data_IF_523246610927
#
_entry.id   IF_523246610927
#
_cell.length_a   1.000
_cell.length_b   1.000
_cell.length_c   1.000
_cell.angle_alpha   90.00
_cell.angle_beta   90.00
_cell.angle_gamma   90.00
#
_symmetry.space_group_name_H-M   'P 1'
#
loop_
_entity.id
_entity.type
_entity.pdbx_description
1 polymer ?
#
# COMPACT_ATOMS: atom_id res chain seq x y z
N UNK A 1 13.48 -24.32 -33.68
CA UNK A 1 12.44 -23.79 -34.35
C UNK A 1 11.34 -24.07 -32.98
N UNK A 2 10.67 -23.17 -32.76
CA UNK A 2 9.89 -23.64 -31.78
C UNK A 2 8.40 -22.83 -32.09
N UNK A 3 7.06 -23.32 -32.57
CA UNK A 3 5.85 -22.76 -32.69
C UNK A 3 4.89 -22.42 -31.90
N UNK A 4 4.56 -20.90 -31.20
CA UNK A 4 3.95 -20.58 -30.42
C UNK A 4 2.57 -20.26 -31.41
N UNK A 5 1.44 -21.06 -30.94
CA UNK A 5 0.24 -20.98 -31.59
C UNK A 5 -0.78 -20.55 -30.26
N UNK A 6 -1.18 -18.96 -30.75
CA UNK A 6 -2.31 -18.11 -29.94
C UNK A 6 -3.44 -18.43 -30.32
N UNK A 7 -4.15 -18.25 -29.65
CA UNK A 7 -5.35 -18.43 -29.42
C UNK A 7 -6.54 -17.10 -28.96
N UNK A 8 -6.89 -16.67 -29.87
CA UNK A 8 -7.95 -15.62 -29.76
C UNK A 8 -9.05 -15.83 -29.45
N UNK A 9 -9.66 -15.97 -28.28
CA UNK A 9 -10.91 -15.75 -27.81
C UNK A 9 -11.75 -14.27 -27.35
N UNK A 10 -12.58 -14.10 -28.84
CA UNK A 10 -13.21 -13.09 -28.60
C UNK A 10 -14.87 -13.64 -28.00
N UNK A 11 -14.70 -12.67 -26.82
CA UNK A 11 -16.07 -13.03 -26.73
C UNK A 11 -17.01 -11.96 -26.54
N UNK A 12 -17.67 -11.57 -27.79
CA UNK A 12 -18.91 -10.51 -27.65
C UNK A 12 -20.11 -10.99 -26.52
N UNK A 13 -20.39 -10.01 -25.46
CA UNK A 13 -21.85 -10.14 -24.96
C UNK A 13 -22.35 -8.77 -24.61
N UNK A 14 -23.58 -8.41 -25.48
CA UNK A 14 -24.35 -7.61 -25.38
C UNK A 14 -25.29 -7.84 -23.94
N UNK A 15 -25.33 -6.98 -23.67
CA UNK A 15 -25.99 -6.63 -22.37
C UNK A 15 -26.34 -5.84 -21.51
N UNK A 16 -27.48 -5.63 -21.45
CA UNK A 16 -28.14 -4.19 -20.57
C UNK A 16 -27.72 -3.53 -19.33
N UNK A 17 -27.70 -2.83 -18.99
CA UNK A 17 -28.41 -2.10 -17.68
C UNK A 17 -28.02 -2.78 -16.48
N UNK A 18 -26.93 -1.83 -15.84
CA UNK A 18 -26.10 -1.61 -14.26
C UNK A 18 -24.93 -1.24 -14.20
N UNK A 19 -24.00 -0.13 -14.76
CA UNK A 19 -23.03 -0.35 -15.09
C UNK A 19 -22.39 0.15 -13.51
N UNK A 20 -22.01 -0.97 -12.88
CA UNK A 20 -21.11 -0.37 -11.69
C UNK A 20 -19.99 0.74 -12.50
N UNK A 21 -19.93 1.86 -12.21
CA UNK A 21 -19.00 2.77 -12.65
C UNK A 21 -17.68 2.12 -11.80
N UNK A 22 -16.84 1.77 -12.72
CA UNK A 22 -15.91 1.85 -12.16
C UNK A 22 -14.96 2.71 -13.13
N UNK A 23 -14.83 3.92 -12.30
CA UNK A 23 -14.37 5.36 -12.81
C UNK A 23 -12.94 5.13 -12.98
N UNK A 24 -12.84 4.91 -14.23
CA UNK A 24 -11.59 4.82 -14.75
C UNK A 24 -10.39 5.95 -13.57
N UNK A 25 -9.59 4.73 -13.06
CA UNK A 25 -8.35 5.27 -12.11
C UNK A 25 -7.80 6.07 -13.05
N UNK A 26 -7.64 7.14 -13.66
CA UNK A 26 -7.05 8.46 -14.13
C UNK A 26 -5.83 8.20 -13.78
N UNK A 27 -4.73 7.26 -14.22
CA UNK A 27 -3.93 7.60 -13.63
C UNK A 27 -2.74 9.14 -13.61
N UNK A 28 -2.51 9.60 -12.35
CA UNK A 28 -2.28 11.29 -12.14
C UNK A 28 -1.47 11.65 -13.06
N UNK A 29 -2.01 12.52 -13.94
CA UNK A 29 -0.96 13.24 -14.90
C UNK A 29 -0.75 14.33 -14.69
N UNK A 30 0.12 14.48 -13.65
CA UNK A 30 0.39 16.02 -13.17
C UNK A 30 1.51 15.87 -11.97
N UNK A 31 0.93 15.23 -10.81
CA UNK A 31 1.81 15.51 -9.58
C UNK A 31 3.21 14.30 -9.71
N UNK A 32 4.05 14.76 -8.87
CA UNK A 32 5.04 13.65 -8.58
C UNK A 32 4.57 12.85 -7.34
N UNK A 33 5.13 11.53 -7.48
CA UNK A 33 4.86 11.12 -6.06
C UNK A 33 4.81 11.56 -4.96
N UNK A 34 4.00 11.02 -3.68
CA UNK A 34 3.61 11.64 -2.87
C UNK A 34 3.66 13.12 -2.53
N UNK A 35 3.04 14.00 -3.43
CA UNK A 35 2.02 15.13 -3.42
C UNK A 35 0.61 15.37 -4.46
N UNK A 36 0.03 16.07 -3.58
CA UNK A 36 -0.85 16.03 -3.83
C UNK A 36 -1.57 17.31 -4.85
N UNK A 37 -1.96 17.04 -6.19
CA UNK A 37 -2.39 18.02 -7.09
C UNK A 37 -3.29 19.16 -6.72
N UNK A 38 -3.71 20.08 -7.56
CA UNK A 38 -4.95 20.74 -7.07
C UNK A 38 -6.12 20.38 -6.99
N UNK A 39 -6.47 19.84 -7.94
CA UNK A 39 -8.14 19.11 -7.84
C UNK A 39 -7.82 18.11 -6.44
N UNK A 40 -6.66 17.06 -6.16
CA UNK A 40 -6.80 16.53 -5.16
C UNK A 40 -7.33 17.30 -3.50
N UNK A 41 -6.25 18.24 -3.81
CA UNK A 41 -6.52 19.32 -2.61
C UNK A 41 -8.00 19.82 -2.53
N UNK A 42 -8.26 20.46 -3.44
CA UNK A 42 -9.77 21.06 -3.41
C UNK A 42 -10.40 20.39 -3.10
N UNK A 43 -10.68 18.56 -3.51
CA UNK A 43 -11.60 17.49 -3.08
C UNK A 43 -11.06 16.97 -1.18
N UNK A 44 -10.29 17.57 -0.69
CA UNK A 44 -10.07 17.22 0.74
C UNK A 44 -9.15 15.69 0.80
N UNK A 45 -8.55 15.68 -0.06
CA UNK A 45 -7.76 14.33 0.22
C UNK A 45 -6.61 15.07 1.10
N UNK A 46 -5.67 14.32 1.79
CA UNK A 46 -5.06 13.88 2.60
C UNK A 46 -3.69 13.10 2.75
N UNK A 47 -2.36 13.52 2.54
CA UNK A 47 -1.29 12.47 2.55
C UNK A 47 -0.74 12.07 3.99
N UNK A 48 -1.59 10.35 3.63
CA UNK A 48 -0.78 9.68 4.60
C UNK A 48 0.39 9.39 4.99
N UNK A 49 1.44 9.48 3.76
CA UNK A 49 2.80 9.82 3.55
C UNK A 49 3.65 10.68 2.73
N UNK A 50 4.43 10.98 3.20
CA UNK A 50 5.48 12.14 2.56
C UNK A 50 6.44 12.20 1.88
N UNK A 51 6.79 11.24 1.17
CA UNK A 51 7.54 10.47 0.51
C UNK A 51 8.90 10.38 1.58
N UNK A 52 8.93 10.79 2.54
CA UNK A 52 10.38 10.78 3.27
C UNK A 52 10.29 10.33 4.84
N UNK A 53 9.29 10.55 5.64
CA UNK A 53 9.60 9.82 6.80
C UNK A 53 7.83 8.96 7.15
N UNK A 54 8.32 8.26 8.00
CA UNK A 54 7.28 7.62 8.95
C UNK A 54 6.25 8.27 9.90
N UNK A 55 6.34 9.75 9.48
CA UNK A 55 5.16 10.68 10.60
C UNK A 55 3.93 10.04 10.31
N UNK A 56 3.00 9.89 11.62
CA UNK A 56 1.55 9.73 11.53
C UNK A 56 1.58 7.91 11.27
N UNK A 57 2.66 7.13 11.68
CA UNK A 57 2.70 6.01 11.29
C UNK A 57 3.48 4.92 12.64
N UNK A 58 2.73 4.21 13.47
CA UNK A 58 3.67 3.40 14.28
C UNK A 58 3.62 1.98 13.82
N UNK A 59 4.17 1.07 14.82
CA UNK A 59 3.96 -0.52 14.69
C UNK A 59 2.37 -0.93 15.19
N UNK A 60 1.85 -1.67 14.62
CA UNK A 60 0.43 -2.70 15.42
C UNK A 60 1.25 -3.34 16.69
N UNK A 61 0.63 -2.81 18.00
CA UNK A 61 1.23 -3.45 19.25
C UNK A 61 1.96 -2.52 19.69
N UNK A 62 2.65 -1.30 18.90
CA UNK A 62 3.99 -0.21 19.65
C UNK A 62 3.75 1.04 19.16
N UNK A 63 4.37 1.96 20.21
CA UNK A 63 3.94 3.27 20.36
C UNK A 63 4.67 3.86 19.49
N UNK A 64 6.27 3.20 18.44
CA UNK A 64 6.84 3.92 17.54
C UNK A 64 6.54 2.69 16.31
N UNK A 65 7.44 3.29 15.50
CA UNK A 65 7.54 2.38 14.20
C UNK A 65 8.93 1.55 14.39
N UNK A 66 8.81 -0.10 14.00
CA UNK A 66 9.48 -1.36 14.08
C UNK A 66 10.63 -0.94 12.93
N UNK A 67 11.18 -0.20 13.43
CA UNK A 67 12.35 0.42 11.99
C UNK A 67 13.54 -0.71 12.14
N UNK A 68 13.56 -2.09 12.47
CA UNK A 68 14.22 -2.83 11.84
C UNK A 68 13.33 -3.80 10.48
N UNK A 69 12.35 -3.35 10.52
CA UNK A 69 11.44 -4.18 10.09
C UNK A 69 10.48 -3.03 8.76
N UNK A 70 10.76 -1.70 9.04
CA UNK A 70 9.72 -0.55 8.40
C UNK A 70 10.84 0.33 8.08
N UNK A 71 11.37 0.83 6.71
CA UNK A 71 12.04 1.97 6.45
C UNK A 71 11.81 2.99 5.07
N UNK A 72 11.59 3.90 4.84
CA UNK A 72 11.65 4.70 3.79
C UNK A 72 12.80 4.64 2.92
N UNK A 73 12.62 4.31 1.83
CA UNK A 73 13.82 3.77 0.46
C UNK A 73 13.16 4.90 -0.59
N UNK A 74 13.69 5.40 -1.49
CA UNK A 74 13.06 6.26 -2.94
C UNK A 74 11.65 6.43 -2.61
N UNK A 75 11.50 7.39 -1.71
CA UNK A 75 9.89 8.09 -1.65
C UNK A 75 9.23 6.94 -1.56
N UNK A 76 9.48 5.73 -0.97
CA UNK A 76 8.04 4.43 -0.60
C UNK A 76 8.55 4.32 0.88
N UNK A 77 7.81 3.51 1.35
CA UNK A 77 7.39 2.94 2.53
C UNK A 77 7.66 1.44 2.14
N UNK A 78 8.66 0.97 3.05
CA UNK A 78 9.29 -0.72 2.37
C UNK A 78 9.33 -1.74 3.58
N UNK A 79 8.44 -2.81 3.45
CA UNK A 79 9.23 -3.47 4.60
C UNK A 79 10.21 -4.47 3.84
N UNK A 80 11.02 -4.49 5.07
CA UNK A 80 12.31 -5.05 5.16
C UNK A 80 11.86 -6.95 5.36
N UNK A 81 12.68 -7.56 4.04
CA UNK A 81 12.20 -9.21 3.95
C UNK A 81 12.64 -9.80 5.39
N UNK A 82 12.16 -10.84 5.83
CA UNK A 82 11.93 -11.47 7.12
C UNK A 82 13.39 -11.96 7.30
N UNK A 83 14.72 -12.19 6.04
CA UNK A 83 15.29 -13.10 6.19
C UNK A 83 16.71 -12.21 6.35
N UNK A 84 16.60 -10.51 6.12
CA UNK A 84 17.53 -9.30 6.12
C UNK A 84 17.05 -8.83 7.57
N UNK A 85 15.88 -8.90 8.37
CA UNK A 85 15.75 -8.59 9.82
C UNK A 85 16.79 -9.02 11.09
N UNK A 86 17.28 -7.49 11.31
CA UNK A 86 18.72 -8.00 12.45
C UNK A 86 18.23 -9.03 13.40
N UNK A 87 18.93 -9.81 14.21
CA UNK A 87 18.60 -11.08 15.15
C UNK A 87 19.18 -10.47 16.28
N UNK A 88 18.37 -10.80 17.76
CA UNK A 88 18.62 -10.57 19.04
C UNK A 88 20.33 -11.33 19.14
N UNK A 89 20.71 -11.91 20.01
CA UNK A 89 21.92 -12.49 20.27
C UNK A 89 21.67 -14.19 20.37
N UNK A 90 20.61 -14.68 20.67
CA UNK A 90 19.74 -15.88 20.66
C UNK A 90 19.40 -16.31 19.28
N UNK A 91 19.69 -15.68 18.24
CA UNK A 91 19.69 -15.68 16.73
C UNK A 91 18.13 -15.47 16.36
N UNK A 92 16.87 -15.02 17.04
CA UNK A 92 15.54 -15.36 16.66
C UNK A 92 15.81 -13.83 16.05
N UNK A 93 15.15 -13.47 15.09
CA UNK A 93 15.25 -12.15 14.65
C UNK A 93 14.26 -10.93 15.37
N UNK A 94 14.60 -9.71 15.07
CA UNK A 94 13.76 -9.05 16.33
C UNK A 94 12.19 -8.86 15.77
N UNK A 95 11.23 -8.68 16.79
CA UNK A 95 10.00 -8.56 16.69
C UNK A 95 9.84 -7.64 15.65
N UNK A 96 9.02 -7.76 14.75
CA UNK A 96 8.30 -7.13 13.98
C UNK A 96 6.71 -6.79 13.89
N UNK A 97 5.99 -5.98 13.43
CA UNK A 97 4.54 -6.09 13.43
C UNK A 97 4.10 -5.38 12.07
N UNK A 98 2.27 -5.07 11.71
CA UNK A 98 2.32 -4.56 10.90
C UNK A 98 2.33 -3.23 11.06
N UNK A 99 2.49 -2.58 10.06
CA UNK A 99 1.99 -0.63 10.12
C UNK A 99 0.98 -0.35 10.18
N UNK A 100 0.42 0.78 11.30
CA UNK A 100 -0.41 0.87 11.49
C UNK A 100 -0.26 3.00 11.39
N UNK A 101 -1.68 3.71 10.92
CA UNK A 101 -1.69 4.90 10.82
C UNK A 101 -2.18 4.95 12.42
N UNK A 102 -1.22 6.07 13.29
CA UNK A 102 -1.51 6.95 14.54
C UNK A 102 -2.89 7.09 14.51
N UNK A 103 -3.43 7.93 13.83
CA UNK A 103 -4.58 8.71 13.42
C UNK A 103 -5.48 7.41 13.33
N UNK A 104 -7.01 7.57 13.59
CA UNK A 104 -8.21 6.21 13.47
C UNK A 104 -9.24 7.24 12.41
N UNK A 105 -9.64 6.48 11.81
CA UNK A 105 -10.23 7.16 10.44
C UNK A 105 -11.95 6.16 10.86
N UNK A 106 -13.34 7.01 10.56
CA UNK A 106 -14.49 6.87 10.04
C UNK A 106 -15.09 5.87 8.84
N UNK A 107 -15.73 7.04 8.07
CA UNK A 107 -15.69 6.60 6.80
C UNK A 107 -14.43 7.47 6.30
N UNK A 108 -13.98 6.32 5.13
CA UNK A 108 -12.73 7.26 4.13
C UNK A 108 -13.14 6.64 2.64
N UNK A 109 -12.15 7.37 1.76
CA UNK A 109 -11.84 7.03 0.40
C UNK A 109 -10.59 7.02 0.65
N UNK A 110 -9.42 5.88 0.41
CA UNK A 110 -8.17 5.59 0.41
C UNK A 110 -7.30 5.10 -1.20
N UNK A 111 -6.54 5.38 -1.35
CA UNK A 111 -5.39 5.69 -2.95
C UNK A 111 -4.28 5.05 -2.33
N UNK A 112 -3.59 4.10 -2.98
CA UNK A 112 -2.48 4.11 -2.81
C UNK A 112 -1.93 3.05 -4.19
N UNK A 113 -0.64 3.10 -4.42
CA UNK A 113 0.58 2.06 -5.21
C UNK A 113 1.26 1.53 -4.63
N UNK A 114 1.58 0.30 -4.75
CA UNK A 114 1.77 -0.62 -4.10
C UNK A 114 2.64 -1.65 -5.13
N UNK A 115 3.54 -2.02 -4.66
CA UNK A 115 4.91 -3.07 -5.58
C UNK A 115 5.10 -4.08 -4.35
N UNK A 116 5.61 -5.78 -5.31
CA UNK A 116 5.76 -6.43 -4.35
C UNK A 116 6.78 -7.69 -5.24
N UNK A 117 7.85 -8.17 -4.68
CA UNK A 117 8.71 -8.94 -4.95
C UNK A 117 8.04 -10.43 -4.87
N UNK A 118 8.02 -11.01 -5.75
CA UNK A 118 7.85 -12.08 -6.12
C UNK A 118 7.97 -13.03 -4.97
N UNK A 119 6.65 -13.69 -4.58
CA UNK A 119 6.00 -14.79 -3.84
C UNK A 119 5.97 -13.61 -2.94
N UNK A 120 6.00 -12.54 -2.50
CA UNK A 120 5.79 -11.89 -1.00
C UNK A 120 4.52 -11.51 -0.76
N UNK A 121 3.95 -11.69 0.15
CA UNK A 121 2.37 -11.67 0.77
C UNK A 121 2.20 -10.14 1.66
N UNK A 122 1.07 -9.34 1.20
CA UNK A 122 1.18 -7.94 2.13
C UNK A 122 -0.13 -7.68 1.70
N UNK A 123 -0.54 -6.56 2.69
CA UNK A 123 -2.02 -6.78 2.01
C UNK A 123 -2.72 -5.01 3.32
N UNK A 124 -3.49 -4.37 2.83
CA UNK A 124 -4.46 -3.32 3.70
C UNK A 124 -5.21 -3.81 4.60
N UNK A 125 -5.14 -3.70 5.68
CA UNK A 125 -6.28 -3.70 6.60
C UNK A 125 -6.74 -2.38 7.06
N UNK A 126 -8.20 -2.23 7.07
CA UNK A 126 -9.01 -0.92 7.86
C UNK A 126 -9.97 -1.32 9.19
N UNK A 127 -10.33 -0.42 9.68
CA UNK A 127 -11.11 -0.54 10.79
C UNK A 127 -10.13 -1.71 11.78
N UNK A 128 -8.88 -1.96 11.69
CA UNK A 128 -7.95 -2.29 13.11
C UNK A 128 -8.22 -1.23 14.21
N UNK A 129 -8.03 -2.28 15.00
CA UNK A 129 -8.70 -2.25 16.32
C UNK A 129 -7.66 -2.74 17.46
N UNK A 130 -7.00 -2.04 19.19
CA UNK A 130 -6.15 -2.80 19.36
C UNK A 130 -6.97 -2.92 20.86
N UNK A 131 -7.98 -2.59 21.02
CA UNK A 131 -9.32 -2.30 22.06
C UNK A 131 -9.98 -3.62 22.21
N UNK A 132 -9.84 -4.17 22.88
CA UNK A 132 -10.67 -5.21 23.51
C UNK A 132 -12.08 -5.67 23.68
#
# INVERSE_FOLDING_TARGET
MISYRWWLLVLAACGSGLGAQTRPVTASTGAPPNALTAAERAAGWRLLFDGRTLAGWRGLGYDSVPTAHWVVVDGTIKKIASGNVPRVPDGRPLNGGDLMTVDTFGDFELTWEWRVTPGANSGVKYNVSEEL
#
